data_IF_273789846008
#
_entry.id   IF_273789846008
#
_cell.length_a   1.000
_cell.length_b   1.000
_cell.length_c   1.000
_cell.angle_alpha   90.00
_cell.angle_beta   90.00
_cell.angle_gamma   90.00
#
_symmetry.space_group_name_H-M   'P 1'
#
loop_
_entity.id
_entity.type
_entity.pdbx_description
1 polymer ?
#
# COMPACT_ATOMS: atom_id res chain seq x y z
N UNK A 1 -24.90 13.29 16.04
CA UNK A 1 -23.31 12.45 15.79
C UNK A 1 -23.31 11.40 15.80
N UNK A 2 -22.39 11.04 14.78
CA UNK A 2 -22.13 9.43 13.75
C UNK A 2 -20.91 9.13 14.44
N UNK A 3 -21.51 7.77 14.88
CA UNK A 3 -20.31 6.89 15.29
C UNK A 3 -19.89 6.03 14.17
N UNK A 4 -18.52 6.46 13.92
CA UNK A 4 -18.35 5.03 12.69
C UNK A 4 -17.28 3.64 13.52
N UNK A 5 -17.62 2.79 13.50
CA UNK A 5 -17.00 1.63 13.65
C UNK A 5 -16.20 1.55 12.71
N UNK A 6 -15.02 1.38 12.78
CA UNK A 6 -13.64 1.11 12.01
C UNK A 6 -13.33 -0.14 11.80
N UNK A 7 -13.75 -1.12 10.99
CA UNK A 7 -12.79 -2.84 11.03
C UNK A 7 -11.96 -2.52 9.98
N UNK A 8 -10.29 -3.02 11.00
CA UNK A 8 -8.91 -3.00 9.91
C UNK A 8 -8.98 -4.61 9.10
N UNK A 9 -7.87 -4.58 8.49
CA UNK A 9 -7.48 -5.62 7.43
C UNK A 9 -6.29 -6.59 8.08
N UNK A 10 -6.24 -7.03 7.77
CA UNK A 10 -5.47 -8.70 8.06
C UNK A 10 -3.87 -7.94 8.76
N UNK A 11 -3.34 -8.82 9.73
CA UNK A 11 -1.83 -8.49 9.78
C UNK A 11 -1.86 -6.86 10.84
N UNK A 12 -2.73 -6.09 10.90
CA UNK A 12 -2.88 -4.72 11.62
C UNK A 12 -2.98 -5.64 13.15
N UNK A 13 -1.59 -4.55 13.64
CA UNK A 13 -1.74 -5.23 15.23
C UNK A 13 -1.10 -3.86 15.92
N UNK A 14 -1.02 -3.52 17.05
CA UNK A 14 -0.16 -2.70 18.04
C UNK A 14 1.24 -2.59 17.72
N UNK A 15 1.73 -1.78 17.65
CA UNK A 15 1.51 -0.07 17.46
C UNK A 15 1.06 0.46 16.46
N UNK A 16 0.83 -0.58 15.07
CA UNK A 16 0.22 -0.41 13.65
C UNK A 16 -1.92 0.21 13.83
N UNK A 17 -1.79 -0.33 14.71
CA UNK A 17 -3.70 -0.30 14.90
C UNK A 17 -3.77 1.30 15.26
N UNK A 18 -2.94 1.43 16.29
CA UNK A 18 -2.64 3.06 16.66
C UNK A 18 -2.61 4.08 16.17
N UNK A 19 -1.91 3.96 14.72
CA UNK A 19 -1.21 4.62 13.69
C UNK A 19 -2.39 4.58 12.51
N UNK A 20 -3.17 3.77 12.48
CA UNK A 20 -4.25 3.81 11.29
C UNK A 20 -5.29 4.10 11.82
N UNK A 21 -5.75 3.53 12.89
CA UNK A 21 -7.09 4.74 13.42
C UNK A 21 -6.78 5.69 13.63
N UNK A 22 -5.46 5.91 14.47
CA UNK A 22 -5.28 7.91 14.35
C UNK A 22 -5.16 8.43 13.18
N UNK A 23 -4.86 7.92 11.71
CA UNK A 23 -4.77 8.12 10.70
C UNK A 23 -6.34 8.40 10.20
N UNK A 24 -7.07 7.33 9.92
CA UNK A 24 -8.80 7.66 9.74
C UNK A 24 -9.50 8.80 10.58
N UNK A 25 -9.23 8.65 11.93
CA UNK A 25 -9.78 9.65 13.38
C UNK A 25 -9.86 11.00 12.18
N UNK A 26 -8.26 11.41 11.96
CA UNK A 26 -8.08 12.45 11.43
C UNK A 26 -8.36 12.71 10.03
N UNK A 27 -8.51 11.97 9.39
CA UNK A 27 -8.74 11.90 7.66
C UNK A 27 -10.63 12.31 8.15
N UNK A 28 -11.45 12.14 8.47
CA UNK A 28 -13.14 11.98 8.57
C UNK A 28 -12.95 13.35 9.56
N UNK A 29 -12.56 13.68 10.69
CA UNK A 29 -12.35 15.20 11.23
C UNK A 29 -11.79 15.92 10.12
N UNK A 30 -11.46 16.01 9.50
CA UNK A 30 -10.76 16.90 8.16
C UNK A 30 -12.06 17.40 7.35
N UNK A 31 -12.95 16.29 7.40
CA UNK A 31 -14.18 16.48 6.19
C UNK A 31 -15.52 16.60 7.10
N UNK A 32 -15.70 16.35 8.48
CA UNK A 32 -17.24 16.86 8.67
C UNK A 32 -16.75 16.54 10.23
N UNK A 33 -16.77 17.94 11.31
CA UNK A 33 -16.98 18.03 12.40
C UNK A 33 -18.24 16.90 13.19
N UNK A 34 -18.32 16.31 14.63
CA UNK A 34 -19.20 15.63 15.41
C UNK A 34 -19.06 14.35 14.37
N UNK A 35 -18.14 13.63 14.29
CA UNK A 35 -17.69 12.47 13.84
C UNK A 35 -17.12 11.32 14.87
N UNK A 36 -17.56 10.13 15.50
CA UNK A 36 -16.56 9.68 16.38
C UNK A 36 -16.17 8.25 15.86
N UNK A 37 -14.96 8.24 16.07
CA UNK A 37 -14.04 6.49 15.55
C UNK A 37 -14.25 5.49 16.25
N UNK A 38 -15.02 4.53 16.74
CA UNK A 38 -14.59 3.53 17.34
C UNK A 38 -14.09 2.05 16.81
N UNK A 39 -12.42 1.75 16.90
CA UNK A 39 -11.88 0.90 16.21
C UNK A 39 -12.77 -0.46 17.02
N UNK A 40 -12.94 -1.73 15.98
CA UNK A 40 -13.27 -2.82 16.30
C UNK A 40 -11.78 -3.60 16.05
N UNK A 41 -11.08 -3.91 17.21
CA UNK A 41 -9.60 -4.39 17.42
C UNK A 41 -9.53 -5.83 17.32
N UNK A 42 -10.18 -6.70 16.40
CA UNK A 42 -10.27 -8.26 16.22
C UNK A 42 -8.92 -8.73 15.97
N UNK A 43 -7.81 -7.75 15.60
CA UNK A 43 -6.34 -9.16 15.58
C UNK A 43 -5.79 -9.10 16.68
N UNK A 44 -5.91 -8.79 17.76
CA UNK A 44 -5.20 -9.21 18.87
C UNK A 44 -6.22 -10.31 19.57
N UNK A 45 -7.10 -10.16 19.47
CA UNK A 45 -8.60 -11.19 20.31
C UNK A 45 -8.42 -12.67 19.65
N UNK A 46 -8.71 -12.82 18.34
CA UNK A 46 -9.37 -13.52 17.01
C UNK A 46 -7.66 -13.41 15.81
N UNK A 47 -7.60 -12.93 15.69
CA UNK A 47 -6.32 -12.74 14.79
C UNK A 47 -5.57 -14.06 14.99
N UNK A 48 -4.98 -14.62 14.05
CA UNK A 48 -3.87 -15.84 13.79
C UNK A 48 -2.44 -15.46 14.22
N UNK A 49 -1.92 -16.42 14.89
CA UNK A 49 -0.73 -16.23 15.86
C UNK A 49 0.02 -17.63 15.39
N UNK A 50 1.36 -17.71 15.03
CA UNK A 50 2.09 -19.07 15.47
C UNK A 50 2.17 -19.60 16.86
N UNK A 51 1.20 -20.40 16.86
CA UNK A 51 1.28 -21.03 18.29
C UNK A 51 2.80 -21.75 18.71
N UNK A 52 3.16 -22.19 17.87
CA UNK A 52 4.58 -22.98 18.27
C UNK A 52 5.35 -22.24 17.34
N UNK A 53 5.76 -20.51 16.96
CA UNK A 53 6.83 -19.38 16.93
C UNK A 53 7.06 -20.26 15.82
N UNK A 54 6.56 -20.69 14.75
CA UNK A 54 6.90 -21.31 13.52
C UNK A 54 7.35 -22.66 13.44
N UNK A 55 7.21 -23.57 14.31
CA UNK A 55 7.77 -24.75 14.14
C UNK A 55 7.48 -25.85 12.97
N UNK A 56 6.46 -25.12 12.32
CA UNK A 56 6.01 -26.04 10.87
C UNK A 56 6.43 -25.16 10.06
N UNK A 57 8.00 -23.96 10.10
CA UNK A 57 8.48 -23.63 8.98
C UNK A 57 9.49 -24.44 9.12
N UNK A 58 10.30 -25.03 7.60
CA UNK A 58 11.16 -25.32 7.43
C UNK A 58 12.15 -24.47 7.91
N UNK A 59 13.80 -25.10 8.42
CA UNK A 59 14.98 -24.71 8.75
C UNK A 59 15.74 -23.72 7.99
N UNK A 60 15.49 -22.20 8.32
CA UNK A 60 16.16 -21.34 6.81
C UNK A 60 17.80 -21.50 6.39
N UNK A 61 17.67 -22.38 5.66
CA UNK A 61 18.59 -22.96 4.84
C UNK A 61 18.60 -21.91 3.46
N UNK A 62 19.74 -20.86 3.61
CA UNK A 62 20.23 -20.09 3.08
C UNK A 62 20.28 -20.46 1.26
N UNK A 63 19.37 -19.26 0.46
CA UNK A 63 19.68 -19.49 -0.74
C UNK A 63 18.67 -20.34 -1.62
N UNK A 64 17.59 -20.23 -1.56
CA UNK A 64 17.08 -21.16 -3.17
C UNK A 64 16.58 -20.60 -4.02
N UNK A 65 17.30 -21.60 -5.12
CA UNK A 65 17.09 -20.97 -6.43
C UNK A 65 15.96 -20.87 -6.80
N UNK A 66 15.55 -20.04 -7.92
CA UNK A 66 14.03 -19.58 -8.86
C UNK A 66 14.39 -20.80 -9.36
N UNK A 67 12.81 -20.77 -10.05
CA UNK A 67 12.55 -21.70 -11.41
C UNK A 67 10.61 -21.29 -11.57
N UNK A 68 10.68 -21.08 -12.59
CA UNK A 68 9.53 -21.24 -13.77
C UNK A 68 9.07 -20.26 -14.47
N UNK A 69 9.26 -19.31 -15.63
CA UNK A 69 8.19 -18.66 -16.37
C UNK A 69 7.07 -18.66 -16.72
N UNK A 70 6.37 -17.61 -17.02
CA UNK A 70 5.04 -17.34 -17.92
C UNK A 70 4.03 -16.83 -17.01
N UNK A 71 2.48 -16.47 -18.06
CA UNK A 71 2.84 -15.45 -19.18
C UNK A 71 1.90 -14.20 -18.62
N UNK A 72 2.16 -12.73 -19.41
CA UNK A 72 1.19 -12.26 -20.04
C UNK A 72 1.68 -10.68 -19.76
N UNK A 73 1.22 -9.76 -20.61
CA UNK A 73 1.51 -8.10 -21.25
C UNK A 73 0.89 -7.23 -20.58
N UNK A 74 1.44 -5.79 -19.92
CA UNK A 74 1.58 -4.30 -20.07
C UNK A 74 1.41 -4.16 -20.91
N UNK A 75 0.55 -2.74 -20.97
CA UNK A 75 1.39 -1.64 -22.20
C UNK A 75 2.34 -0.81 -21.69
N UNK A 76 2.77 -0.41 -22.96
CA UNK A 76 3.80 0.02 -22.71
C UNK A 76 3.72 1.91 -22.85
N UNK A 77 3.10 2.17 -21.14
CA UNK A 77 3.94 3.71 -21.22
C UNK A 77 3.08 3.86 -19.55
N UNK A 78 2.91 3.16 -18.46
CA UNK A 78 1.88 3.79 -17.21
C UNK A 78 3.81 4.02 -16.38
N UNK A 79 3.36 5.20 -15.89
CA UNK A 79 4.23 5.64 -14.97
C UNK A 79 3.86 4.77 -13.64
N UNK A 80 2.96 4.33 -13.42
CA UNK A 80 2.75 3.29 -12.16
C UNK A 80 3.75 1.60 -12.44
N UNK A 81 3.41 1.43 -13.48
CA UNK A 81 3.90 0.27 -13.81
C UNK A 81 5.87 0.32 -13.60
N UNK A 82 6.41 1.32 -13.93
CA UNK A 82 7.82 1.77 -13.84
C UNK A 82 7.94 2.01 -11.94
N UNK A 83 6.96 2.51 -11.92
CA UNK A 83 7.40 2.33 -9.67
C UNK A 83 7.68 1.55 -9.58
N UNK A 84 6.35 0.17 -10.01
CA UNK A 84 6.25 -1.16 -9.43
C UNK A 84 7.36 -2.08 -9.30
N UNK A 85 8.06 -1.73 -10.58
CA UNK A 85 9.76 -1.96 -10.33
C UNK A 85 10.76 -1.81 -10.11
N UNK A 86 10.69 -0.45 -9.20
CA UNK A 86 11.65 0.42 -8.28
C UNK A 86 11.05 -0.45 -7.20
N UNK A 87 9.78 -0.59 -6.50
CA UNK A 87 9.44 -1.01 -5.27
C UNK A 87 10.14 -2.76 -5.18
N UNK A 88 10.43 -3.29 -6.42
CA UNK A 88 10.84 -4.83 -6.33
C UNK A 88 12.26 -4.67 -6.51
N UNK A 89 12.71 -3.49 -6.95
CA UNK A 89 13.98 -3.16 -6.78
C UNK A 89 14.54 -1.75 -7.32
N UNK A 90 14.74 -1.30 -5.68
CA UNK A 90 15.13 0.39 -6.13
C UNK A 90 16.01 0.72 -6.07
N UNK A 91 16.92 -0.02 -6.89
CA UNK A 91 18.31 0.19 -7.98
C UNK A 91 18.30 0.25 -9.00
N UNK A 92 17.30 -0.21 -9.35
CA UNK A 92 16.98 -0.96 -11.02
C UNK A 92 17.42 0.38 -12.17
N UNK A 93 17.24 1.57 -11.51
CA UNK A 93 17.64 2.60 -12.60
C UNK A 93 18.84 3.23 -11.88
N UNK A 94 19.85 2.75 -11.48
CA UNK A 94 21.33 3.02 -10.85
C UNK A 94 21.72 2.06 -11.63
N UNK A 95 20.97 0.62 -11.81
CA UNK A 95 22.04 -0.42 -12.60
C UNK A 95 21.81 -0.29 -13.89
N UNK A 96 20.57 0.28 -14.69
CA UNK A 96 20.51 0.53 -15.76
C UNK A 96 21.56 1.56 -16.16
N UNK A 97 21.53 2.52 -15.46
CA UNK A 97 22.56 3.80 -15.45
C UNK A 97 24.18 3.31 -15.96
N UNK A 98 24.50 2.46 -14.60
CA UNK A 98 25.74 1.94 -14.41
C UNK A 98 26.26 1.06 -15.49
N UNK A 99 25.23 0.73 -16.39
CA UNK A 99 25.71 -0.57 -17.64
C UNK A 99 26.00 0.63 -18.61
N UNK A 100 25.07 1.29 -19.07
CA UNK A 100 25.51 2.19 -20.01
C UNK A 100 26.73 3.58 -19.99
N UNK A 101 27.37 3.19 -19.12
CA UNK A 101 29.11 4.10 -18.96
C UNK A 101 29.67 3.81 -19.79
N UNK A 102 30.57 4.81 -20.23
CA UNK A 102 31.72 4.61 -20.73
C UNK A 102 33.24 5.00 -20.54
N UNK A 103 34.02 4.08 -20.28
CA UNK A 103 35.23 4.55 -19.68
C UNK A 103 36.32 5.64 -20.28
N UNK A 104 36.03 6.57 -19.52
CA UNK A 104 36.51 7.77 -19.61
C UNK A 104 37.84 8.06 -18.80
N UNK A 105 39.16 8.29 -19.62
CA UNK A 105 40.36 8.64 -18.97
C UNK A 105 40.76 10.08 -18.26
N UNK A 106 40.36 10.26 -17.26
CA UNK A 106 40.50 11.28 -16.52
C UNK A 106 41.99 11.78 -15.38
N UNK A 107 42.14 13.52 -16.14
CA UNK A 107 43.39 13.71 -15.33
C UNK A 107 43.70 13.20 -13.96
N UNK A 108 44.94 13.15 -13.80
CA UNK A 108 45.56 12.76 -12.22
C UNK A 108 44.69 14.05 -11.22
N UNK A 109 44.00 13.62 -10.21
CA UNK A 109 43.70 14.72 -9.26
C UNK A 109 42.03 15.65 -9.55
N UNK A 110 41.64 14.73 -10.78
CA UNK A 110 39.85 15.29 -10.44
C UNK A 110 39.41 14.26 -9.24
N UNK A 111 38.17 15.62 -9.22
CA UNK A 111 37.23 15.02 -8.20
C UNK A 111 36.67 13.78 -8.57
N UNK A 112 36.62 12.59 -7.72
CA UNK A 112 35.52 11.35 -8.50
C UNK A 112 33.65 12.19 -8.65
N UNK A 113 33.44 11.49 -9.58
CA UNK A 113 31.93 12.44 -10.14
C UNK A 113 30.73 11.79 -8.83
N UNK A 114 30.89 11.04 -8.73
CA UNK A 114 29.84 10.53 -7.39
C UNK A 114 30.55 11.56 -6.13
N UNK A 115 31.20 12.30 -6.05
CA UNK A 115 31.52 13.05 -4.64
C UNK A 115 30.29 13.92 -4.45
N UNK A 116 29.94 14.54 -5.40
CA UNK A 116 29.13 15.85 -5.03
C UNK A 116 27.74 15.06 -4.65
N UNK A 117 27.25 13.66 -5.40
CA UNK A 117 26.12 13.21 -5.36
C UNK A 117 26.38 12.86 -3.80
N UNK A 118 27.28 12.05 -3.08
CA UNK A 118 27.78 11.26 -1.64
C UNK A 118 27.46 12.52 -0.59
N UNK A 119 28.59 13.85 -1.07
CA UNK A 119 27.66 14.98 -0.25
C UNK A 119 26.40 15.33 0.25
N UNK A 120 25.94 15.78 -1.06
CA UNK A 120 24.02 15.57 -0.70
C UNK A 120 23.30 14.74 -0.55
N UNK A 121 23.77 13.64 -0.60
CA UNK A 121 22.91 12.68 0.43
C UNK A 121 23.43 12.42 1.80
N UNK A 122 24.69 12.47 2.35
CA UNK A 122 24.85 12.45 3.57
C UNK A 122 24.02 13.79 4.53
N UNK A 123 24.21 14.58 3.57
CA UNK A 123 23.55 15.90 3.94
C UNK A 123 21.95 15.89 3.94
N UNK A 124 21.28 14.82 3.10
CA UNK A 124 19.82 14.76 3.03
C UNK A 124 19.53 13.44 4.39
N UNK A 125 20.94 13.05 4.60
CA UNK A 125 20.57 11.82 5.83
C UNK A 125 20.68 12.56 7.24
N UNK A 126 21.12 13.63 7.10
CA UNK A 126 21.35 14.64 8.48
C UNK A 126 20.55 15.26 8.94
N UNK A 127 19.49 15.65 7.55
CA UNK A 127 18.12 16.14 7.92
C UNK A 127 17.26 14.80 8.75
N UNK A 128 17.30 13.47 8.38
CA UNK A 128 16.61 13.06 9.42
C UNK A 128 15.40 12.38 8.24
N UNK A 129 14.38 11.98 8.90
CA UNK A 129 13.16 12.00 8.53
C UNK A 129 11.83 13.03 8.07
N UNK A 130 12.58 14.33 8.23
CA UNK A 130 11.84 15.85 8.42
C UNK A 130 11.49 15.81 6.81
N UNK A 131 12.42 15.46 5.55
CA UNK A 131 12.19 15.72 4.37
C UNK A 131 11.24 14.48 3.68
N UNK A 132 10.81 13.55 4.46
CA UNK A 132 9.68 12.41 4.18
C UNK A 132 8.91 11.69 5.64
N UNK A 133 8.52 13.32 6.33
CA UNK A 133 7.22 12.70 7.62
C UNK A 133 6.47 12.27 7.23
N UNK A 134 6.31 12.43 5.61
CA UNK A 134 4.34 11.76 5.00
C UNK A 134 4.69 9.86 4.95
N UNK A 135 6.17 9.79 4.83
CA UNK A 135 6.27 8.19 4.40
C UNK A 135 6.65 7.37 6.10
N UNK A 136 6.94 8.01 6.77
CA UNK A 136 7.80 7.47 8.18
C UNK A 136 9.29 7.59 7.96
N UNK A 137 9.47 6.72 9.07
CA UNK A 137 11.51 6.78 9.26
C UNK A 137 11.85 6.01 8.58
N UNK A 138 13.37 5.97 7.96
CA UNK A 138 14.09 5.36 7.52
C UNK A 138 14.78 6.24 6.21
N UNK A 139 14.69 7.40 5.78
CA UNK A 139 15.53 8.27 5.13
C UNK A 139 16.95 8.71 5.36
N UNK A 140 17.07 8.69 6.56
CA UNK A 140 18.50 8.69 6.92
C UNK A 140 19.35 7.27 6.35
N UNK A 141 19.06 6.23 6.81
CA UNK A 141 19.53 4.85 6.72
C UNK A 141 19.39 4.58 5.10
N UNK A 142 18.26 5.12 4.28
CA UNK A 142 18.06 4.81 2.56
C UNK A 142 19.24 5.80 2.28
N UNK A 143 19.41 7.09 2.62
CA UNK A 143 20.63 7.74 2.06
C UNK A 143 21.51 7.17 2.18
N UNK A 144 22.11 7.10 3.28
CA UNK A 144 23.59 6.73 3.99
C UNK A 144 23.58 5.32 3.43
N UNK A 145 22.70 4.11 2.83
CA UNK A 145 22.47 3.42 1.91
C UNK A 145 23.19 3.64 0.54
N UNK A 146 22.76 4.53 -0.18
CA UNK A 146 22.82 5.29 -1.07
C UNK A 146 24.03 5.61 -1.74
N UNK A 147 24.56 6.68 -0.30
CA UNK A 147 25.85 7.34 -0.14
C UNK A 147 26.79 6.09 -0.50
N UNK A 148 26.84 4.63 0.02
CA UNK A 148 27.84 4.12 0.20
C UNK A 148 27.84 2.76 -1.22
N UNK A 149 26.66 2.77 -1.59
CA UNK A 149 26.40 1.79 -2.66
C UNK A 149 27.33 1.69 -3.60
N UNK A 150 27.93 1.11 -4.50
CA UNK A 150 28.62 0.47 -5.13
C UNK A 150 28.53 1.25 -6.78
N UNK A 151 27.22 1.24 -6.57
CA UNK A 151 26.20 1.58 -8.21
C UNK A 151 26.26 3.13 -8.28
N UNK A 152 26.74 3.82 -7.42
CA UNK A 152 26.41 5.20 -7.74
C UNK A 152 27.75 5.66 -8.42
N UNK A 153 28.87 5.41 -8.28
CA UNK A 153 29.89 5.75 -8.73
C UNK A 153 29.98 5.45 -10.54
N UNK A 154 29.42 4.46 -10.78
CA UNK A 154 29.03 3.97 -12.37
C UNK A 154 28.45 4.78 -12.74
N UNK A 155 27.31 5.27 -11.88
CA UNK A 155 26.02 5.77 -12.63
C UNK A 155 26.41 7.35 -13.01
N UNK A 156 27.06 7.62 -11.30
CA UNK A 156 27.80 9.45 -11.81
C UNK A 156 28.48 9.17 -12.95
N UNK A 157 29.23 8.26 -13.26
CA UNK A 157 30.04 8.34 -14.50
C UNK A 157 28.68 8.35 -16.15
N UNK A 158 27.86 7.92 -15.86
CA UNK A 158 27.29 7.64 -17.05
C UNK A 158 26.46 8.51 -17.17
N UNK A 159 25.57 9.52 -15.86
CA UNK A 159 24.75 10.62 -16.11
C UNK A 159 25.28 12.14 -15.94
N UNK A 160 24.50 12.81 -16.66
CA UNK A 160 24.67 14.15 -16.07
C UNK A 160 24.13 14.88 -14.43
N UNK A 161 25.01 15.16 -13.59
CA UNK A 161 24.20 15.73 -12.30
C UNK A 161 23.27 15.83 -11.97
N UNK A 162 22.15 16.12 -12.64
CA UNK A 162 20.74 16.39 -12.33
C UNK A 162 20.06 15.35 -12.90
N UNK A 163 20.50 14.18 -13.89
CA UNK A 163 19.59 13.02 -14.20
C UNK A 163 19.60 11.84 -12.97
N UNK A 164 21.30 12.38 -12.91
CA UNK A 164 22.43 11.04 -11.44
C UNK A 164 20.67 11.65 -9.80
N UNK A 165 20.54 13.31 -9.41
CA UNK A 165 20.07 13.23 -8.68
C UNK A 165 18.12 12.70 -9.06
N UNK A 166 17.73 13.06 -10.05
CA UNK A 166 16.38 12.32 -10.47
C UNK A 166 16.52 10.81 -10.04
N UNK A 167 17.04 9.85 -10.57
CA UNK A 167 17.30 8.73 -10.29
C UNK A 167 17.78 8.09 -8.61
N UNK A 168 18.31 9.18 -8.03
CA UNK A 168 19.22 8.80 -6.48
C UNK A 168 17.26 9.06 -5.78
N UNK A 169 16.75 10.54 -6.15
CA UNK A 169 15.62 10.46 -5.56
C UNK A 169 14.44 9.75 -5.71
N UNK A 170 14.36 9.03 -6.71
CA UNK A 170 13.64 7.61 -7.25
C UNK A 170 13.85 6.46 -6.52
N UNK A 171 15.20 6.41 -6.27
CA UNK A 171 15.54 5.25 -5.57
C UNK A 171 15.16 5.15 -4.16
N UNK A 172 15.76 6.44 -3.68
CA UNK A 172 15.08 6.42 -2.30
C UNK A 172 13.44 6.33 -1.73
N UNK A 173 12.69 7.30 -2.90
CA UNK A 173 11.10 7.24 -2.74
C UNK A 173 11.02 5.83 -2.73
N UNK A 174 11.26 4.69 -3.71
CA UNK A 174 10.95 3.51 -3.90
C UNK A 174 11.54 2.46 -2.73
N UNK A 175 12.74 2.86 -2.23
CA UNK A 175 12.84 2.11 -1.23
C UNK A 175 12.24 2.07 0.42
N UNK A 176 11.73 3.46 0.33
CA UNK A 176 11.20 3.81 1.37
C UNK A 176 9.41 3.07 1.37
N UNK A 177 9.15 3.31 0.10
CA UNK A 177 7.55 2.37 0.17
C UNK A 177 7.73 1.10 0.13
N UNK A 178 9.27 0.51 -0.70
CA UNK A 178 9.73 -1.26 0.03
C UNK A 178 9.18 -1.50 1.04
N UNK A 179 10.41 -0.20 2.20
CA UNK A 179 10.45 -0.60 3.29
C UNK A 179 9.09 -0.80 3.76
N UNK A 180 7.93 0.12 4.02
CA UNK A 180 6.72 0.01 4.71
C UNK A 180 5.91 -1.19 3.86
N UNK A 181 6.07 -1.91 2.61
CA UNK A 181 5.59 -2.83 2.11
C UNK A 181 6.31 -3.89 2.92
N UNK A 182 7.18 -4.16 2.84
CA UNK A 182 8.08 -5.13 3.71
C UNK A 182 8.11 -5.85 5.29
N UNK A 183 7.12 -4.09 5.71
CA UNK A 183 7.17 -4.25 7.35
C UNK A 183 5.36 -4.47 7.35
N UNK A 184 4.74 -4.84 6.28
CA UNK A 184 3.36 -4.64 6.38
C UNK A 184 2.66 -3.66 6.90
N UNK A 185 3.20 -2.19 6.42
CA UNK A 185 2.48 -1.00 7.07
C UNK A 185 0.84 -0.64 6.49
N UNK A 186 0.08 -0.41 7.53
CA UNK A 186 -1.56 0.06 6.97
C UNK A 186 -1.79 1.01 6.15
N UNK A 187 -0.26 1.74 6.79
CA UNK A 187 0.02 3.26 5.67
C UNK A 187 0.71 3.26 4.79
N UNK A 188 0.51 3.07 3.28
CA UNK A 188 0.97 3.62 2.41
C UNK A 188 0.62 4.93 1.44
N UNK A 189 1.82 5.48 1.29
CA UNK A 189 1.44 6.88 0.36
C UNK A 189 0.82 6.55 -0.45
N UNK A 190 0.06 7.83 -0.76
CA UNK A 190 -0.82 8.09 -2.50
C UNK A 190 0.81 8.04 -3.51
N UNK A 191 0.07 8.06 -4.62
CA UNK A 191 1.07 8.29 -5.80
C UNK A 191 1.37 9.93 -5.92
N UNK A 192 0.23 10.46 -5.52
CA UNK A 192 0.61 11.86 -5.43
C UNK A 192 1.82 12.54 -4.32
N UNK A 193 1.71 11.62 -3.06
CA UNK A 193 2.18 12.08 -2.06
C UNK A 193 3.87 11.50 -2.45
N UNK A 194 3.36 10.18 -3.11
CA UNK A 194 5.27 9.58 -2.86
C UNK A 194 5.99 10.43 -4.31
N UNK A 195 5.12 11.10 -5.04
CA UNK A 195 5.69 12.08 -6.64
C UNK A 195 6.42 13.05 -5.55
N UNK A 196 5.62 13.91 -5.34
CA UNK A 196 5.96 15.02 -4.27
C UNK A 196 7.23 15.10 -3.25
N UNK A 197 7.55 13.58 -2.65
CA UNK A 197 8.43 13.73 -1.99
C UNK A 197 9.82 12.89 -3.35
N UNK A 198 9.56 12.64 -3.85
CA UNK A 198 10.73 12.59 -4.90
C UNK A 198 11.02 13.91 -5.35
N UNK A 199 10.17 14.71 -5.51
CA UNK A 199 10.74 15.92 -6.45
C UNK A 199 11.26 16.86 -5.53
N UNK A 200 11.06 16.62 -4.41
CA UNK A 200 11.93 17.38 -2.87
C UNK A 200 12.81 17.09 -2.87
N UNK A 201 13.18 15.38 -2.75
CA UNK A 201 14.63 14.71 -2.97
C UNK A 201 15.16 15.03 -3.82
N UNK A 202 14.50 15.45 -5.33
CA UNK A 202 15.40 15.43 -6.42
C UNK A 202 16.21 16.94 -6.30
N UNK A 203 15.42 17.92 -5.85
CA UNK A 203 15.65 19.35 -5.83
C UNK A 203 17.10 19.57 -4.75
N UNK A 204 16.57 18.98 -3.28
CA UNK A 204 17.87 18.48 -1.92
C UNK A 204 19.26 17.99 -2.55
N UNK A 205 19.02 16.54 -3.45
CA UNK A 205 19.92 16.09 -4.41
C UNK A 205 20.94 16.76 -5.98
N UNK A 206 20.09 18.16 -5.97
CA UNK A 206 20.52 19.26 -6.52
C UNK A 206 20.04 19.17 -8.59
N UNK A 207 19.21 18.32 -8.70
CA UNK A 207 17.83 18.66 -9.53
C UNK A 207 17.91 20.29 -9.59
N UNK A 208 17.40 20.64 -11.33
CA UNK A 208 17.07 21.65 -10.99
C UNK A 208 15.10 22.01 -10.79
N UNK A 209 14.41 22.77 -10.40
CA UNK A 209 13.13 22.94 -9.56
C UNK A 209 12.05 22.62 -10.85
N UNK A 210 11.29 21.74 -11.08
CA UNK A 210 10.28 21.67 -12.35
C UNK A 210 9.99 22.73 -12.49
N UNK A 211 9.93 23.25 -13.23
CA UNK A 211 9.28 24.27 -14.32
C UNK A 211 9.78 25.37 -14.92
N UNK A 212 11.34 25.29 -15.15
CA UNK A 212 11.86 25.93 -16.00
C UNK A 212 12.10 25.08 -17.48
N UNK A 213 12.46 25.19 -18.31
CA UNK A 213 11.86 24.27 -19.91
C UNK A 213 13.13 23.41 -19.75
N UNK A 214 12.86 22.19 -20.61
CA UNK A 214 13.35 21.32 -21.14
C UNK A 214 14.05 20.19 -20.91
N UNK A 215 13.64 19.33 -20.91
CA UNK A 215 14.12 17.84 -21.53
C UNK A 215 14.72 16.81 -20.16
N UNK A 216 13.62 16.43 -19.83
CA UNK A 216 13.52 15.50 -18.64
C UNK A 216 12.84 14.17 -18.98
N UNK A 217 12.42 14.01 -20.30
CA UNK A 217 11.11 13.01 -20.97
C UNK A 217 11.94 11.60 -21.28
N UNK A 218 13.25 11.91 -22.05
CA UNK A 218 14.00 11.13 -22.68
C UNK A 218 14.86 9.75 -21.94
N UNK A 219 14.87 9.66 -21.14
CA UNK A 219 15.74 8.56 -20.05
C UNK A 219 14.51 7.32 -19.17
N UNK A 220 13.93 8.10 -18.89
CA UNK A 220 12.37 7.68 -17.98
C UNK A 220 12.22 6.05 -18.12
N UNK A 221 11.52 6.54 -19.19
CA UNK A 221 10.70 5.48 -20.23
C UNK A 221 11.47 3.57 -20.19
N UNK A 222 12.87 3.68 -20.14
CA UNK A 222 13.51 2.61 -20.75
C UNK A 222 13.51 1.22 -19.67
N UNK A 223 13.25 1.63 -18.58
CA UNK A 223 12.84 0.37 -17.93
C UNK A 223 12.03 -0.52 -17.78
N UNK A 224 11.07 -0.03 -18.39
CA UNK A 224 10.10 -1.40 -18.29
C UNK A 224 9.84 -2.59 -18.97
N UNK A 225 11.07 -2.73 -20.10
CA UNK A 225 11.19 -4.11 -20.79
C UNK A 225 11.98 -4.93 -20.06
N UNK A 226 13.25 -4.69 -19.28
CA UNK A 226 14.48 -5.39 -19.17
C UNK A 226 13.78 -5.92 -17.55
N UNK A 227 13.30 -5.19 -16.39
CA UNK A 227 12.96 -5.29 -15.11
C UNK A 227 12.29 -5.82 -14.86
N UNK A 228 10.99 -6.20 -15.96
CA UNK A 228 9.37 -6.56 -15.89
C UNK A 228 9.99 -8.23 -15.07
N UNK A 229 10.79 -9.18 -15.56
CA UNK A 229 11.05 -10.12 -15.53
C UNK A 229 11.88 -10.52 -14.16
N UNK A 230 12.83 -9.94 -13.02
CA UNK A 230 13.02 -9.85 -12.31
C UNK A 230 11.96 -9.19 -10.89
N UNK A 231 11.05 -8.01 -10.94
CA UNK A 231 10.18 -8.07 -10.62
C UNK A 231 9.22 -8.66 -10.47
N UNK A 232 9.11 -9.49 -11.43
CA UNK A 232 7.82 -10.50 -11.32
C UNK A 232 7.77 -11.50 -10.15
N UNK A 233 9.66 -12.04 -10.51
CA UNK A 233 10.23 -12.77 -9.22
C UNK A 233 9.61 -12.69 -7.89
N UNK A 234 10.25 -11.26 -7.58
CA UNK A 234 10.14 -10.97 -6.46
C UNK A 234 8.46 -10.71 -5.91
N UNK A 235 7.48 -9.96 -6.78
CA UNK A 235 6.15 -10.10 -6.72
C UNK A 235 5.14 -12.02 -5.87
N UNK A 236 5.89 -12.68 -6.73
CA UNK A 236 6.03 -14.36 -5.85
C UNK A 236 6.24 -14.44 -4.71
N UNK A 237 7.34 -13.58 -4.42
CA UNK A 237 7.92 -14.05 -3.25
C UNK A 237 7.21 -13.07 -2.19
N UNK A 238 7.00 -12.26 -2.06
CA UNK A 238 5.87 -11.13 -1.24
C UNK A 238 4.94 -12.06 -0.74
N UNK A 239 4.24 -13.08 -1.77
CA UNK A 239 2.89 -13.79 -1.91
C UNK A 239 3.11 -15.10 -0.99
N UNK A 240 4.41 -15.50 -1.37
CA UNK A 240 4.81 -16.84 -0.17
C UNK A 240 5.69 -16.70 0.79
N UNK A 241 6.22 -15.44 0.76
CA UNK A 241 7.22 -15.73 2.21
C UNK A 241 6.66 -14.66 3.50
N UNK A 242 6.10 -13.55 3.33
CA UNK A 242 5.51 -12.43 4.36
C UNK A 242 3.78 -13.06 4.53
N UNK A 243 3.53 -13.86 4.11
CA UNK A 243 2.14 -14.30 4.24
C UNK A 243 1.39 -14.97 5.40
N UNK A 244 2.28 -15.36 6.18
CA UNK A 244 1.98 -16.18 7.28
C UNK A 244 0.97 -15.55 8.41
N UNK A 245 1.05 -14.05 8.80
CA UNK A 245 -0.35 -14.02 9.52
C UNK A 245 -1.45 -13.70 8.86
N UNK A 246 -0.94 -12.79 7.28
CA UNK A 246 -2.24 -12.28 6.94
C UNK A 246 -2.90 -13.29 6.24
N UNK A 247 -2.18 -14.17 5.43
CA UNK A 247 -2.92 -15.81 5.28
C UNK A 247 -4.30 -16.41 6.47
N UNK A 248 -2.96 -16.68 7.47
CA UNK A 248 -3.22 -17.01 8.43
C UNK A 248 -4.94 -16.57 9.12
N UNK A 249 -5.40 -14.92 9.26
CA UNK A 249 -6.38 -14.62 9.41
C UNK A 249 -7.89 -14.32 8.99
N UNK A 250 -7.08 -14.22 7.29
CA UNK A 250 -7.83 -15.01 6.43
C UNK A 250 -8.81 -16.28 6.51
N UNK A 251 -7.52 -17.39 6.64
CA UNK A 251 -8.14 -18.86 7.14
C UNK A 251 -9.28 -18.96 8.09
N UNK A 252 -8.49 -18.64 9.19
CA UNK A 252 -9.20 -18.60 10.88
C UNK A 252 -10.43 -17.57 10.50
N UNK A 253 -10.70 -16.90 9.81
CA UNK A 253 -11.80 -16.14 9.74
C UNK A 253 -13.07 -16.81 8.41
N UNK A 254 -12.44 -17.22 7.93
CA UNK A 254 -13.13 -18.39 6.92
C UNK A 254 -13.82 -19.88 7.73
N UNK A 255 -12.87 -20.23 8.31
CA UNK A 255 -13.43 -21.42 8.82
C UNK A 255 -13.78 -21.12 10.06
N UNK A 256 -13.32 -20.14 11.21
CA UNK A 256 -14.36 -20.08 12.55
C UNK A 256 -14.72 -18.35 13.03
N UNK A 257 -15.22 -17.88 11.50
CA UNK A 257 -15.93 -16.32 11.49
C UNK A 257 -16.32 -15.54 12.90
N UNK A 258 -17.21 -16.90 13.54
CA UNK A 258 -18.26 -16.65 14.44
C UNK A 258 -17.94 -15.64 15.49
N UNK A 259 -16.58 -15.95 15.78
CA UNK A 259 -16.19 -15.04 17.07
C UNK A 259 -16.08 -13.70 16.65
N UNK A 260 -15.68 -13.22 15.18
CA UNK A 260 -15.46 -11.99 15.08
C UNK A 260 -16.65 -11.68 14.62
N UNK A 261 -17.86 -11.74 14.49
CA UNK A 261 -18.89 -11.12 13.97
C UNK A 261 -19.61 -11.33 15.41
N UNK A 262 -19.88 -12.09 16.38
CA UNK A 262 -19.92 -11.71 17.77
C UNK A 262 -19.33 -10.92 18.40
N UNK A 263 -17.94 -10.23 18.26
CA UNK A 263 -17.38 -9.23 18.64
C UNK A 263 -17.79 -8.08 18.04
N UNK A 264 -18.09 -8.06 17.05
CA UNK A 264 -18.42 -6.94 16.11
C UNK A 264 -20.15 -6.54 16.28
N UNK A 265 -20.90 -7.50 16.66
CA UNK A 265 -21.78 -7.28 17.41
C UNK A 265 -22.58 -6.85 18.32
N UNK A 266 -21.34 -7.25 19.39
CA UNK A 266 -21.16 -6.74 20.52
C UNK A 266 -20.90 -5.35 20.86
N UNK A 267 -20.09 -5.35 20.29
CA UNK A 267 -19.46 -3.75 20.05
C UNK A 267 -20.41 -2.57 19.67
N UNK A 268 -21.44 -3.28 18.33
CA UNK A 268 -22.44 -2.11 17.73
C UNK A 268 -23.55 -2.10 18.58
N UNK A 269 -23.99 -2.60 19.46
CA UNK A 269 -25.15 -3.10 20.12
C UNK A 269 -25.10 -2.36 21.44
N UNK A 270 -23.54 -1.91 21.41
CA UNK A 270 -23.56 -0.75 22.69
C UNK A 270 -23.23 0.92 22.49
N UNK A 271 -23.37 1.18 21.00
CA UNK A 271 -23.59 2.07 20.50
C UNK A 271 -24.87 2.84 20.24
N UNK A 272 -24.99 4.17 20.43
CA UNK A 272 -26.09 4.54 19.95
C UNK A 272 -25.93 5.34 18.49
N UNK A 273 -27.36 4.96 17.58
CA UNK A 273 -27.91 5.05 16.36
C UNK A 273 -27.49 6.69 16.02
N UNK A 274 -26.57 6.82 14.81
CA UNK A 274 -26.79 6.42 13.61
C UNK A 274 -25.38 6.02 13.88
N UNK A 275 -25.05 4.59 13.62
CA UNK A 275 -23.75 4.02 13.83
C UNK A 275 -23.23 3.40 11.89
N UNK A 276 -22.33 4.29 11.44
CA UNK A 276 -21.89 3.59 10.09
C UNK A 276 -20.52 2.61 10.33
N UNK A 277 -20.55 1.32 9.81
CA UNK A 277 -19.60 0.57 9.81
C UNK A 277 -18.68 0.68 8.51
N UNK A 278 -17.14 0.75 8.91
CA UNK A 278 -16.26 1.38 7.43
C UNK A 278 -15.06 0.23 7.47
N UNK A 279 -15.30 -0.97 6.94
CA UNK A 279 -14.31 -1.96 6.72
C UNK A 279 -13.31 -1.98 5.58
N UNK A 280 -11.82 -2.41 5.81
CA UNK A 280 -10.70 -2.06 5.04
C UNK A 280 -10.09 -3.97 4.93
N UNK A 281 -10.48 -4.21 3.22
CA UNK A 281 -9.68 -5.70 3.31
C UNK A 281 -10.58 -6.61 3.77
N UNK A 282 -10.16 -7.85 4.38
CA UNK A 282 -10.88 -8.19 5.36
C UNK A 282 -11.80 -8.05 6.50
N UNK A 283 -11.24 -6.89 7.40
CA UNK A 283 -12.49 -6.15 7.91
C UNK A 283 -13.72 -5.48 7.32
N UNK A 284 -13.92 -5.35 6.25
CA UNK A 284 -14.88 -5.38 4.87
C UNK A 284 -15.54 -6.76 5.00
N UNK A 285 -15.18 -7.97 4.76
CA UNK A 285 -15.54 -9.17 4.89
C UNK A 285 -16.03 -9.49 6.39
N UNK A 286 -15.82 -9.04 7.27
CA UNK A 286 -16.52 -9.09 8.87
C UNK A 286 -17.32 -8.59 9.18
N UNK A 287 -17.30 -7.03 8.21
CA UNK A 287 -18.30 -6.14 8.41
C UNK A 287 -19.87 -6.30 7.99
N UNK A 288 -19.38 -7.40 6.09
CA UNK A 288 -20.38 -7.14 5.81
C UNK A 288 -20.98 -8.46 5.80
N UNK A 289 -20.72 -9.65 5.99
CA UNK A 289 -21.23 -10.97 6.63
C UNK A 289 -21.53 -10.95 8.12
N UNK A 290 -21.45 -9.40 8.92
CA UNK A 290 -22.22 -9.91 10.60
C UNK A 290 -23.41 -8.73 10.01
N UNK A 291 -23.87 -8.01 9.08
CA UNK A 291 -25.16 -7.46 8.58
C UNK A 291 -25.51 -8.29 7.99
N UNK A 292 -25.03 -9.11 6.66
CA UNK A 292 -26.20 -9.97 6.53
C UNK A 292 -26.24 -11.55 7.78
N UNK A 293 -25.45 -12.10 8.48
CA UNK A 293 -25.90 -12.96 9.17
C UNK A 293 -26.93 -12.59 10.33
N UNK A 294 -27.23 -11.22 10.96
CA UNK A 294 -28.22 -10.76 11.98
C UNK A 294 -28.42 -8.60 11.98
N UNK A 295 -29.75 -8.38 11.94
CA UNK A 295 -29.76 -7.39 12.08
C UNK A 295 -29.40 -6.92 12.89
N UNK A 296 -28.75 -5.60 12.74
CA UNK A 296 -28.12 -4.53 13.61
C UNK A 296 -28.49 -3.14 13.33
N UNK A 297 -29.99 -3.11 14.12
CA UNK A 297 -30.58 -1.88 13.70
C UNK A 297 -30.21 -0.46 13.74
N UNK A 298 -28.92 -0.26 14.96
CA UNK A 298 -28.02 0.69 14.83
C UNK A 298 -27.17 1.28 13.73
N UNK A 299 -26.87 0.20 12.76
CA UNK A 299 -26.13 0.25 11.61
C UNK A 299 -26.81 1.05 10.64
N UNK A 300 -26.75 2.10 10.18
CA UNK A 300 -27.58 2.72 8.63
C UNK A 300 -26.94 2.61 7.71
N UNK A 301 -25.33 2.88 7.32
CA UNK A 301 -24.50 2.57 6.34
C UNK A 301 -23.71 1.61 6.86
N UNK A 302 -23.15 0.64 5.49
CA UNK A 302 -21.81 0.28 5.40
C UNK A 302 -20.71 0.55 4.31
N UNK A 303 -19.40 0.86 4.50
CA UNK A 303 -18.35 1.04 3.83
C UNK A 303 -17.71 0.02 3.85
N UNK A 304 -17.21 -0.37 2.77
CA UNK A 304 -15.72 -1.53 2.37
C UNK A 304 -15.43 -0.87 1.40
N UNK A 305 -13.50 -1.14 1.78
CA UNK A 305 -12.59 -0.32 1.38
C UNK A 305 -11.62 -1.87 0.76
N UNK A 306 -11.10 -2.12 -0.53
CA UNK A 306 -10.26 -3.08 -1.30
C UNK A 306 -10.86 -4.36 -0.40
N UNK A 307 -12.36 -4.59 -0.52
CA UNK A 307 -12.61 -5.77 0.14
C UNK A 307 -12.99 -6.90 -0.84
N UNK A 308 -12.95 -8.33 -0.34
CA UNK A 308 -12.77 -9.30 -1.03
C UNK A 308 -14.58 -9.52 -0.90
N UNK A 309 -15.46 -9.34 -0.04
CA UNK A 309 -16.95 -9.99 -0.30
C UNK A 309 -17.78 -9.97 -0.96
N UNK A 310 -17.71 -9.38 -2.06
CA UNK A 310 -18.04 -9.76 -3.36
C UNK A 310 -17.78 -10.60 -4.08
N UNK A 311 -16.59 -10.72 -4.15
CA UNK A 311 -15.49 -12.10 -4.84
C UNK A 311 -16.44 -13.44 -3.72
N UNK A 312 -16.49 -13.75 -2.81
CA UNK A 312 -16.35 -14.46 -1.75
C UNK A 312 -18.32 -14.84 -2.03
N UNK A 313 -18.58 -13.65 -2.18
CA UNK A 313 -20.22 -14.03 -2.33
C UNK A 313 -20.66 -14.50 -3.54
N UNK A 314 -19.84 -14.43 -4.65
CA UNK A 314 -19.84 -14.87 -6.38
C UNK A 314 -19.24 -16.04 -6.70
N UNK A 315 -18.24 -16.73 -5.48
CA UNK A 315 -17.57 -18.07 -5.85
C UNK A 315 -17.96 -18.38 -4.49
N UNK A 316 -19.11 -18.21 -3.89
CA UNK A 316 -19.86 -19.43 -3.05
C UNK A 316 -19.03 -19.67 -1.74
N UNK A 317 -18.38 -18.66 -1.26
CA UNK A 317 -17.30 -18.90 -0.15
C UNK A 317 -17.32 -17.84 1.06
N UNK A 318 -18.37 -16.87 0.52
CA UNK A 318 -19.17 -16.05 1.80
C UNK A 318 -19.82 -16.62 2.99
N UNK A 319 -19.24 -16.68 4.40
CA UNK A 319 -19.94 -17.70 5.15
C UNK A 319 -21.11 -17.84 5.31
N UNK A 320 -22.16 -16.49 5.77
CA UNK A 320 -23.69 -16.19 5.56
C UNK A 320 -24.57 -16.35 4.50
N UNK A 321 -23.84 -16.26 3.40
CA UNK A 321 -24.75 -15.83 2.15
C UNK A 321 -24.14 -16.24 0.89
N UNK A 322 -25.27 -17.23 -0.26
CA UNK A 322 -24.18 -18.02 -0.42
C UNK A 322 -25.39 -17.91 -2.22
N UNK A 323 -24.23 -17.44 -3.04
CA UNK A 323 -25.24 -17.04 -4.62
C UNK A 323 -25.72 -18.07 -5.14
N UNK A 324 -26.94 -17.58 -5.47
CA UNK A 324 -27.65 -16.38 -6.02
C UNK A 324 -28.68 -15.57 -4.32
N UNK A 325 -28.66 -15.87 -3.42
CA UNK A 325 -29.80 -15.52 -2.84
C UNK A 325 -29.07 -14.31 -2.62
N UNK A 326 -30.51 -13.41 -2.21
CA UNK A 326 -29.94 -11.79 -2.58
C UNK A 326 -29.56 -11.03 -0.90
N UNK A 327 -29.07 -10.08 -1.08
CA UNK A 327 -28.74 -9.37 0.27
C UNK A 327 -29.93 -8.92 1.33
N UNK A 328 -30.05 -9.84 2.30
CA UNK A 328 -31.17 -9.57 3.26
C UNK A 328 -31.89 -8.43 3.22
N UNK A 329 -32.84 -7.98 3.51
CA UNK A 329 -33.90 -6.53 3.70
C UNK A 329 -32.75 -5.47 4.84
N UNK A 330 -32.37 -6.30 5.83
CA UNK A 330 -31.97 -5.38 7.08
C UNK A 330 -30.18 -4.88 6.60
N UNK A 331 -30.03 -5.47 5.71
CA UNK A 331 -28.47 -5.17 4.92
C UNK A 331 -29.12 -3.28 4.66
N UNK A 332 -28.04 -2.47 5.72
CA UNK A 332 -27.61 -1.01 5.12
C UNK A 332 -27.47 -0.50 3.81
N UNK A 333 -27.67 0.08 3.56
CA UNK A 333 -26.74 1.23 2.27
C UNK A 333 -25.37 0.97 2.30
N UNK A 334 -24.85 0.34 1.08
CA UNK A 334 -23.63 -0.18 0.81
C UNK A 334 -22.54 0.21 -0.11
N UNK A 335 -21.73 1.25 0.56
CA UNK A 335 -20.64 2.00 -0.61
C UNK A 335 -19.43 1.10 -0.26
N UNK A 336 -19.14 1.23 -1.33
CA UNK A 336 -17.91 -0.05 -1.88
C UNK A 336 -17.07 1.08 -2.54
N UNK A 337 -16.03 0.85 -2.05
CA UNK A 337 -14.97 1.64 -2.55
C UNK A 337 -13.83 0.64 -3.05
N UNK A 338 -13.14 0.59 -3.68
CA UNK A 338 -12.16 0.07 -5.25
C UNK A 338 -11.18 1.31 -5.61
N UNK A 339 -9.67 0.73 -5.53
CA UNK A 339 -8.89 1.18 -6.93
C UNK A 339 -8.53 -0.07 -8.02
N UNK A 340 -9.14 0.43 -9.00
CA UNK A 340 -9.08 0.04 -10.33
C UNK A 340 -7.46 -1.41 -10.53
N UNK A 341 -6.35 -0.70 -9.76
CA UNK A 341 -5.14 -1.14 -9.35
C UNK A 341 -4.99 -2.05 -7.85
N UNK A 342 -5.97 -2.30 -7.06
CA UNK A 342 -6.27 -3.02 -6.04
C UNK A 342 -6.44 -4.60 -6.75
N UNK A 343 -6.00 -5.58 -6.74
CA UNK A 343 -5.95 -6.80 -7.14
C UNK A 343 -6.93 -7.22 -6.31
N UNK A 344 -7.14 -6.56 -4.85
CA UNK A 344 -7.99 -7.26 -4.12
C UNK A 344 -9.07 -6.87 -3.93
N UNK A 345 -9.65 -5.82 -4.62
CA UNK A 345 -10.91 -5.14 -4.44
C UNK A 345 -11.61 -5.52 -5.72
N UNK A 346 -12.72 -6.12 -5.38
CA UNK A 346 -14.04 -6.42 -6.06
C UNK A 346 -15.41 -5.43 -5.96
N UNK A 347 -16.14 -5.75 -7.21
CA UNK A 347 -17.45 -5.02 -7.28
C UNK A 347 -18.31 -5.54 -6.86
N UNK A 348 -18.94 -4.92 -6.03
CA UNK A 348 -20.63 -5.48 -5.72
C UNK A 348 -21.57 -4.80 -6.36
N UNK A 349 -22.06 -3.99 -7.21
CA UNK A 349 -22.99 -3.29 -7.75
C UNK A 349 -23.89 -4.61 -8.84
N UNK A 350 -23.10 -5.16 -9.47
CA UNK A 350 -23.12 -5.33 -10.60
C UNK A 350 -24.11 -7.04 -9.59
N UNK A 351 -23.55 -7.50 -8.23
CA UNK A 351 -24.06 -9.05 -7.46
C UNK A 351 -25.79 -8.33 -7.09
N UNK A 352 -25.14 -6.91 -6.72
CA UNK A 352 -26.26 -6.44 -5.99
C UNK A 352 -27.00 -5.36 -5.95
N UNK A 353 -27.62 -4.86 -7.34
CA UNK A 353 -28.38 -4.02 -8.28
C UNK A 353 -28.87 -3.25 -7.32
N UNK A 354 -28.65 -1.62 -6.97
CA UNK A 354 -29.68 -0.84 -6.26
C UNK A 354 -29.55 -1.01 -4.59
N UNK A 355 -28.14 -2.07 -4.00
CA UNK A 355 -28.37 -2.05 -3.02
C UNK A 355 -26.48 -1.28 -2.39
N UNK A 356 -25.78 -1.65 -3.81
CA UNK A 356 -24.06 -1.20 -3.44
C UNK A 356 -23.70 -0.34 -4.47
N UNK A 357 -23.37 0.53 -4.40
CA UNK A 357 -22.88 1.76 -5.09
C UNK A 357 -21.06 1.55 -4.81
N UNK A 358 -20.60 0.96 -6.17
CA UNK A 358 -19.38 0.95 -6.39
C UNK A 358 -18.86 2.07 -6.46
N UNK A 359 -17.38 2.58 -6.14
CA UNK A 359 -16.75 4.14 -6.83
C UNK A 359 -15.71 3.46 -6.39
N UNK A 360 -14.87 4.02 -7.75
CA UNK A 360 -13.65 3.98 -8.11
C UNK A 360 -12.61 5.04 -6.81
N UNK A 361 -11.42 4.73 -6.55
CA UNK A 361 -10.51 5.77 -6.01
C UNK A 361 -9.12 5.32 -6.36
N UNK A 362 -8.99 6.62 -6.99
CA UNK A 362 -7.45 6.18 -7.47
C UNK A 362 -6.87 6.71 -6.50
N UNK A 363 -5.26 6.06 -6.20
CA UNK A 363 -4.42 6.11 -5.20
C UNK A 363 -3.17 6.27 -6.51
N UNK A 364 -2.74 6.27 -7.68
CA UNK A 364 -2.00 6.27 -8.39
C UNK A 364 -0.91 5.12 -7.89
N UNK A 365 -0.94 4.08 -7.03
CA UNK A 365 -0.02 3.50 -6.64
C UNK A 365 -0.41 1.72 -7.53
N UNK A 366 0.95 0.91 -7.64
CA UNK A 366 0.72 -0.36 -7.97
C UNK A 366 0.47 -1.33 -7.35
N UNK A 367 -0.18 -2.51 -7.66
CA UNK A 367 -0.52 -3.53 -6.66
C UNK A 367 0.65 -3.88 -5.80
N UNK A 368 1.23 -4.33 -4.87
CA UNK A 368 0.50 -4.04 -3.43
C UNK A 368 0.06 -2.37 -2.91
N UNK A 369 0.97 -1.79 -3.25
CA UNK A 369 0.78 -0.71 -2.34
C UNK A 369 -0.47 0.14 -2.23
N UNK A 370 -0.86 -0.06 -3.59
CA UNK A 370 -2.41 0.25 -4.03
C UNK A 370 -3.67 -0.11 -2.51
N UNK A 371 -3.69 -1.63 -2.50
CA UNK A 371 -4.62 -2.08 -1.04
C UNK A 371 -4.30 -1.35 -0.33
N UNK A 372 -2.96 -0.78 0.37
CA UNK A 372 -2.63 -0.38 1.96
C UNK A 372 -2.96 1.33 1.83
N UNK A 373 -2.96 1.82 0.77
CA UNK A 373 -3.35 3.47 -0.06
C UNK A 373 -4.60 4.03 0.47
N UNK A 374 -5.57 3.51 1.27
CA UNK A 374 -6.85 3.68 1.06
C UNK A 374 -6.99 4.78 2.14
N UNK A 375 -6.42 4.93 2.99
CA UNK A 375 -6.40 6.12 4.16
C UNK A 375 -5.27 7.31 4.41
N UNK A 376 -4.57 6.52 3.23
CA UNK A 376 -3.87 8.35 2.74
C UNK A 376 -4.44 9.00 1.69
N UNK A 377 -5.69 8.32 1.04
CA UNK A 377 -5.97 8.36 0.02
C UNK A 377 -7.47 9.62 0.33
N UNK A 378 -7.41 11.50 0.21
CA UNK A 378 -8.46 12.64 0.96
C UNK A 378 -9.52 11.93 -0.15
N UNK A 379 -9.48 11.06 -1.05
CA UNK A 379 -10.86 11.25 -1.72
C UNK A 379 -12.05 10.00 -1.28
N UNK A 380 -10.98 9.08 -0.48
CA UNK A 380 -11.94 8.29 0.34
C UNK A 380 -12.46 8.71 1.36
N UNK A 381 -12.33 9.99 2.24
CA UNK A 381 -12.88 10.17 2.84
C UNK A 381 -13.82 11.18 2.75
N UNK A 382 -13.91 11.84 1.62
CA UNK A 382 -14.98 12.17 1.04
C UNK A 382 -15.86 11.34 0.63
N UNK A 383 -15.76 10.54 0.21
CA UNK A 383 -16.78 9.86 -0.29
C UNK A 383 -17.61 9.07 0.75
N UNK A 384 -16.98 9.07 1.89
CA UNK A 384 -17.36 8.47 2.93
C UNK A 384 -18.28 9.32 3.89
N UNK A 385 -17.92 10.48 4.14
CA UNK A 385 -18.12 11.66 4.60
C UNK A 385 -19.78 11.98 3.79
N UNK A 386 -19.55 12.42 2.51
CA UNK A 386 -20.88 12.47 1.53
C UNK A 386 -21.96 11.60 2.03
N UNK A 387 -21.58 10.14 2.01
CA UNK A 387 -23.05 9.40 2.29
C UNK A 387 -23.54 9.15 4.03
N UNK A 388 -22.57 9.57 5.26
CA UNK A 388 -22.85 9.69 6.38
C UNK A 388 -24.26 10.09 6.39
N UNK A 389 -24.68 9.42 7.20
CA UNK A 389 -26.52 9.80 7.89
C UNK A 389 -25.90 11.18 8.80
#
# INVERSE_FOLDING_TARGET
>A
MTTVVFVHGTGVREPGLTALVGRVTAGLAAQRDRIQVVPYCWGATHGATLAAAGACLPPRSGTTRALGEGPGGLDMADETAAWAALYADPYAELVLAAGNGRVVERPPGSEPPQQRARALLTAVAAQGDVLAAELGPGLADAATGLAAHPLLAPAAEALDPADLAVIAARSLTARLVADALDADSPLVPTGETRDALTDRLAEALGAPVRGTERGLRSSLLRVAGAVASRAVERRRRVLTEAAHPAAGDILRYLSRGAAFRDGLRALVAGLEPPVAVVGHSLGGIIALDTLIAAPLPQVEFLVTAGSQGPFLYESGSLPSLEHPAPLPPHVPTWLNLYDPRDLLGYLGAGLFPGRVSDVAVDSRQPFPAAHSAYWTNPAVYRHIVDRLP
#
